data_IF_420667000387
#
_entry.id   IF_420667000387
#
_cell.length_a   1.000
_cell.length_b   1.000
_cell.length_c   1.000
_cell.angle_alpha   90.00
_cell.angle_beta   90.00
_cell.angle_gamma   90.00
#
_symmetry.space_group_name_H-M   'P 1'
#
loop_
_entity.id
_entity.type
_entity.pdbx_description
1 polymer ?
#
# COMPACT_ATOMS: atom_id res chain seq x y z
N UNK A 1 -6.25 28.74 -3.57
CA UNK A 1 -5.86 28.07 -5.01
C UNK A 1 -4.57 27.03 -5.73
N UNK A 2 -3.49 27.96 -5.38
CA UNK A 2 -2.45 27.12 -5.22
C UNK A 2 -2.18 25.98 -4.40
N UNK A 3 -2.64 25.63 -3.32
CA UNK A 3 -2.77 24.68 -2.17
C UNK A 3 -3.77 23.37 -3.41
N UNK A 4 -4.52 23.96 -3.71
CA UNK A 4 -5.40 23.22 -4.14
C UNK A 4 -5.13 22.26 -5.77
N UNK A 5 -4.23 23.22 -6.23
CA UNK A 5 -4.00 22.29 -7.15
C UNK A 5 -2.67 21.66 -6.92
N UNK A 6 -1.87 21.77 -6.26
CA UNK A 6 -0.73 21.26 -5.73
C UNK A 6 -1.55 19.79 -4.67
N UNK A 7 -2.50 20.07 -4.35
CA UNK A 7 -3.28 18.58 -3.77
C UNK A 7 -3.90 17.58 -4.89
N UNK A 8 -4.78 18.34 -5.36
CA UNK A 8 -4.95 17.48 -6.52
C UNK A 8 -3.81 16.97 -7.56
N UNK A 9 -2.97 17.67 -8.12
CA UNK A 9 -1.38 16.64 -8.38
C UNK A 9 -0.81 15.63 -7.68
N UNK A 10 -1.02 15.71 -6.16
CA UNK A 10 -0.74 14.18 -5.05
C UNK A 10 -1.58 13.30 -5.56
N UNK A 11 -2.46 13.43 -5.67
CA UNK A 11 -3.62 12.22 -4.99
C UNK A 11 -4.01 11.82 -6.86
N UNK A 12 -4.72 12.83 -7.79
CA UNK A 12 -5.78 12.34 -8.23
C UNK A 12 -5.11 11.94 -10.06
N UNK A 13 -3.66 11.92 -9.71
CA UNK A 13 -3.42 11.71 -11.62
C UNK A 13 -2.13 10.26 -10.82
N UNK A 14 -2.77 9.03 -11.06
CA UNK A 14 -1.59 7.77 -11.26
C UNK A 14 -2.66 6.70 -10.51
N UNK A 15 -1.78 5.62 -10.59
CA UNK A 15 -2.70 4.75 -9.84
C UNK A 15 -0.90 3.63 -9.45
N UNK A 16 -0.83 2.72 -8.81
CA UNK A 16 0.21 1.79 -8.54
C UNK A 16 0.97 0.87 -9.25
N UNK A 17 0.17 0.95 -10.55
CA UNK A 17 0.45 0.05 -11.35
C UNK A 17 1.44 1.22 -12.77
N UNK A 18 1.41 2.07 -12.39
CA UNK A 18 1.86 2.96 -13.31
C UNK A 18 3.20 3.43 -12.55
N UNK A 19 3.43 3.54 -11.14
CA UNK A 19 4.48 3.31 -10.58
C UNK A 19 5.35 2.22 -10.55
N UNK A 20 5.09 0.82 -10.60
CA UNK A 20 5.54 -0.10 -10.77
C UNK A 20 6.24 -0.17 -12.45
N UNK A 21 5.93 0.28 -13.50
CA UNK A 21 6.15 0.65 -14.25
C UNK A 21 7.20 1.62 -14.34
N UNK A 22 6.98 2.51 -13.76
CA UNK A 22 8.35 3.27 -13.67
C UNK A 22 9.53 2.65 -13.35
N UNK A 23 9.50 1.91 -12.14
CA UNK A 23 10.27 0.60 -11.24
C UNK A 23 10.80 -0.30 -12.17
N UNK A 24 10.59 -0.58 -13.09
CA UNK A 24 10.34 -1.57 -14.23
C UNK A 24 11.30 -1.01 -15.38
N UNK A 25 11.35 -0.28 -15.53
CA UNK A 25 11.96 0.80 -16.94
C UNK A 25 13.38 1.74 -16.22
N UNK A 26 13.40 1.91 -15.04
CA UNK A 26 14.73 2.67 -14.95
C UNK A 26 15.67 2.05 -13.86
N UNK A 27 15.13 0.95 -13.20
CA UNK A 27 15.56 0.03 -12.47
C UNK A 27 16.04 -0.91 -12.83
N UNK A 28 17.48 -1.70 -13.23
CA UNK A 28 18.57 -3.19 -13.25
C UNK A 28 17.68 -4.08 -12.83
N UNK A 29 17.84 -3.80 -11.55
CA UNK A 29 17.37 -5.28 -10.75
C UNK A 29 15.67 -5.21 -10.54
N UNK A 30 14.54 -4.71 -11.75
CA UNK A 30 13.21 -4.53 -10.93
C UNK A 30 12.79 -5.52 -10.97
N UNK A 31 12.66 -6.78 -10.73
CA UNK A 31 11.82 -7.87 -10.26
C UNK A 31 11.93 -7.58 -8.75
N UNK A 32 13.60 -7.83 -7.60
CA UNK A 32 13.37 -7.56 -6.84
C UNK A 32 12.43 -6.62 -5.90
N UNK A 33 12.43 -5.12 -6.46
CA UNK A 33 12.14 -3.64 -6.40
C UNK A 33 10.75 -3.91 -6.99
N UNK A 34 10.03 -5.07 -7.50
CA UNK A 34 8.65 -4.69 -7.96
C UNK A 34 8.31 -5.33 -6.73
N UNK A 35 8.87 -6.40 -6.33
CA UNK A 35 8.16 -7.24 -4.97
C UNK A 35 8.49 -6.61 -3.71
N UNK A 36 9.58 -6.01 -3.42
CA UNK A 36 9.45 -4.90 -2.73
C UNK A 36 8.11 -3.82 -2.71
N UNK A 37 8.26 -3.10 -3.41
CA UNK A 37 6.95 -2.42 -4.20
C UNK A 37 5.62 -3.10 -3.67
N UNK A 38 5.31 -4.15 -4.31
CA UNK A 38 4.50 -4.98 -4.38
C UNK A 38 3.84 -5.34 -2.52
N UNK A 39 4.78 -5.57 -1.86
CA UNK A 39 4.85 -5.94 -0.28
C UNK A 39 4.50 -4.45 0.07
N UNK A 40 4.78 -3.52 0.07
CA UNK A 40 4.65 -2.10 0.06
C UNK A 40 3.38 -1.79 0.16
N UNK A 41 2.79 -1.91 -0.75
CA UNK A 41 1.24 -1.82 -1.26
C UNK A 41 0.69 -2.07 -0.58
N UNK A 42 0.58 -3.72 -0.28
CA UNK A 42 -0.37 -4.85 0.92
C UNK A 42 0.11 -3.94 2.16
N UNK A 43 1.15 -3.29 2.41
CA UNK A 43 1.54 -3.15 4.10
C UNK A 43 0.35 -2.18 4.04
N UNK A 44 0.76 -0.95 3.29
CA UNK A 44 0.08 0.25 3.05
C UNK A 44 -1.47 -0.20 3.07
N UNK A 45 -2.37 -0.65 2.91
CA UNK A 45 -3.50 -1.21 2.63
C UNK A 45 -3.52 -1.83 4.05
N UNK A 46 -2.88 -2.57 4.67
CA UNK A 46 -3.28 -3.27 6.09
C UNK A 46 -2.99 -2.39 7.11
N UNK A 47 -2.40 -1.17 7.29
CA UNK A 47 -1.50 -0.34 7.70
C UNK A 47 -2.69 0.48 7.60
N UNK A 48 -3.89 0.91 6.85
CA UNK A 48 -4.63 1.82 6.79
C UNK A 48 -3.41 3.44 6.41
N UNK A 49 -2.88 3.77 5.70
CA UNK A 49 -1.88 4.13 5.19
C UNK A 49 -2.63 4.94 4.11
N UNK A 50 -3.76 5.67 4.32
CA UNK A 50 -3.75 6.43 2.97
C UNK A 50 -3.15 7.96 2.49
N UNK A 51 -2.46 7.88 3.21
CA UNK A 51 -1.18 9.15 2.35
C UNK A 51 -0.13 8.31 1.61
N UNK A 52 -0.39 7.39 1.20
CA UNK A 52 0.64 6.74 0.25
C UNK A 52 0.76 7.31 -0.96
N UNK A 53 0.65 8.21 -1.30
CA UNK A 53 0.50 8.95 -2.51
C UNK A 53 2.01 9.22 -3.53
N UNK A 54 1.80 9.42 -4.53
CA UNK A 54 3.23 9.35 -5.39
C UNK A 54 4.41 10.00 -4.96
N UNK A 55 4.66 10.57 -3.92
CA UNK A 55 5.69 11.18 -3.71
C UNK A 55 6.55 10.48 -2.41
N UNK A 56 5.68 9.37 -2.07
CA UNK A 56 5.98 8.18 -0.95
C UNK A 56 6.51 7.28 -1.75
N UNK A 57 6.93 7.22 -2.64
CA UNK A 57 7.48 6.02 -3.37
C UNK A 57 8.72 7.17 -4.32
N UNK A 58 9.95 6.87 -4.42
CA UNK A 58 11.07 7.05 -4.82
C UNK A 58 12.40 6.35 -5.54
N UNK A 59 12.93 6.57 -6.60
CA UNK A 59 13.89 6.17 -6.98
C UNK A 59 15.10 6.35 -6.68
N UNK A 60 16.44 5.98 -5.77
CA UNK A 60 17.35 6.26 -4.66
C UNK A 60 18.95 6.34 -6.58
N UNK A 61 19.41 7.33 -6.91
CA UNK A 61 20.44 6.52 -7.49
C UNK A 61 21.63 6.24 -6.64
N UNK A 62 21.96 4.95 -7.12
CA UNK A 62 23.30 4.68 -6.30
C UNK A 62 24.56 4.30 -7.59
N UNK A 63 25.52 5.10 -7.87
CA UNK A 63 26.18 4.91 -8.58
C UNK A 63 25.49 5.07 -9.93
N UNK A 64 25.67 4.15 -10.68
CA UNK A 64 25.20 4.00 -12.17
C UNK A 64 23.79 3.26 -12.38
N UNK A 65 23.39 2.84 -11.24
CA UNK A 65 22.40 2.11 -10.82
C UNK A 65 20.95 2.69 -10.02
N UNK A 66 19.96 2.72 -10.34
CA UNK A 66 18.60 3.33 -9.42
C UNK A 66 18.30 1.75 -9.07
N UNK A 67 17.42 2.16 -7.84
CA UNK A 67 16.60 1.31 -7.61
C UNK A 67 15.82 2.25 -6.21
N UNK A 68 14.16 1.25 -5.81
CA UNK A 68 13.85 1.79 -4.61
C UNK A 68 14.12 2.32 -3.54
N UNK A 69 13.82 3.25 -3.35
CA UNK A 69 14.29 3.68 -2.12
C UNK A 69 13.36 2.47 -0.92
N UNK A 70 13.82 2.64 0.30
CA UNK A 70 13.92 2.24 1.33
C UNK A 70 12.13 2.71 1.74
N UNK A 71 11.35 2.31 2.33
CA UNK A 71 10.07 2.58 2.60
C UNK A 71 10.07 3.45 3.72
N UNK A 72 9.26 4.60 3.52
CA UNK A 72 9.20 6.01 4.63
C UNK A 72 7.56 6.27 4.26
N UNK A 73 7.29 7.62 5.11
CA UNK A 73 6.03 7.81 5.85
C UNK A 73 4.57 6.71 6.01
N UNK A 74 5.36 5.27 6.45
CA UNK A 74 4.52 4.56 6.93
C UNK A 74 3.67 4.82 8.23
N UNK A 75 2.96 5.46 8.57
CA UNK A 75 1.80 5.88 9.07
C UNK A 75 0.46 5.27 8.75
N UNK A 76 -0.15 5.25 9.80
CA UNK A 76 -1.70 4.65 10.27
C UNK A 76 -2.50 5.73 10.07
N UNK A 77 -3.43 6.04 9.25
CA UNK A 77 -4.20 7.70 8.58
C UNK A 77 -5.04 7.43 9.43
N UNK A 78 -5.60 6.40 9.62
CA UNK A 78 -7.30 6.06 10.34
C UNK A 78 -7.74 6.58 11.20
N UNK A 79 -6.57 6.74 12.58
CA UNK A 79 -6.45 7.29 13.78
C UNK A 79 -6.55 8.47 13.74
N UNK A 80 -6.79 9.20 12.72
CA UNK A 80 -6.78 11.03 12.69
C UNK A 80 -7.54 11.42 11.85
N UNK A 81 -8.42 10.40 11.01
CA UNK A 81 -9.22 10.83 9.77
C UNK A 81 -10.85 9.96 10.40
N UNK A 82 -11.48 10.80 9.86
CA UNK A 82 -12.75 10.57 10.05
C UNK A 82 -13.66 9.37 8.89
N UNK A 83 -13.00 9.73 7.76
CA UNK A 83 -13.64 9.14 6.54
C UNK A 83 -12.26 8.47 5.79
N UNK A 84 -11.58 7.92 6.26
CA UNK A 84 -10.38 7.11 5.84
C UNK A 84 -10.03 6.78 4.87
N UNK A 85 -9.68 7.02 3.18
CA UNK A 85 -9.73 6.30 1.99
C UNK A 85 -9.64 4.89 2.15
N UNK A 86 -9.42 3.90 0.73
CA UNK A 86 -9.14 3.06 0.34
C UNK A 86 -7.29 2.70 0.20
N UNK A 87 -7.55 3.39 -0.89
CA UNK A 87 -5.83 4.26 -1.66
C UNK A 87 -5.99 5.53 -1.49
N UNK A 88 -4.21 6.21 -1.57
CA UNK A 88 -3.80 7.36 -1.45
C UNK A 88 -4.25 8.04 -2.78
N UNK A 89 -4.25 7.03 -3.95
CA UNK A 89 -4.31 7.34 -4.90
C UNK A 89 -6.21 7.07 -5.95
N UNK A 90 -6.59 8.14 -6.39
CA UNK A 90 -7.89 8.15 -6.81
C UNK A 90 -8.38 6.91 -8.17
N UNK A 91 -6.95 6.38 -9.05
CA UNK A 91 -6.92 5.57 -9.45
C UNK A 91 -6.62 4.23 -9.06
N UNK A 92 -6.28 3.85 -7.89
CA UNK A 92 -6.26 2.50 -6.70
C UNK A 92 -4.58 1.82 -7.46
N UNK A 93 -4.96 0.72 -7.21
CA UNK A 93 -4.13 -0.34 -7.82
C UNK A 93 -3.65 -0.12 -9.52
N UNK A 94 -4.79 -0.32 -9.88
CA UNK A 94 -4.96 -0.21 -11.97
C UNK A 94 -5.04 1.30 -12.55
N UNK A 95 -4.15 1.14 -13.90
CA UNK A 95 -4.13 2.21 -14.69
C UNK A 95 -5.28 3.00 -14.97
N UNK A 96 -6.29 2.05 -15.54
CA UNK A 96 -8.13 2.34 -15.96
C UNK A 96 -9.06 2.31 -14.57
N UNK A 97 -8.12 2.59 -13.93
CA UNK A 97 -8.81 2.90 -12.04
C UNK A 97 -10.07 1.70 -11.64
N UNK A 98 -10.14 2.13 -10.54
CA UNK A 98 -10.83 1.04 -9.69
C UNK A 98 -12.22 1.59 -9.39
N UNK A 99 -13.14 1.15 -10.08
CA UNK A 99 -14.61 1.16 -9.17
C UNK A 99 -14.21 1.68 -7.74
N UNK A 100 -14.04 2.45 -6.74
CA UNK A 100 -13.45 2.37 -5.52
C UNK A 100 -15.24 3.22 -5.25
N UNK A 101 -16.19 3.09 -5.79
CA UNK A 101 -17.68 3.07 -4.77
C UNK A 101 -18.22 2.50 -3.84
N UNK A 102 -19.05 2.55 -3.50
CA UNK A 102 -19.96 2.59 -1.78
C UNK A 102 -19.54 0.33 -2.19
N UNK A 103 -20.27 -0.29 -3.26
CA UNK A 103 -20.16 -1.42 -3.39
C UNK A 103 -18.74 -2.05 -3.90
N UNK A 104 -17.92 -2.03 -4.07
CA UNK A 104 -16.49 -2.18 -4.47
C UNK A 104 -15.84 -2.81 -2.90
N UNK A 105 -15.26 -4.18 -2.67
CA UNK A 105 -14.70 -4.40 -1.59
C UNK A 105 -13.30 -4.48 -2.63
N UNK A 106 -12.24 -4.00 -2.24
CA UNK A 106 -11.29 -4.60 -2.19
C UNK A 106 -10.64 -5.38 -1.65
N UNK A 107 -10.25 -6.26 -2.50
CA UNK A 107 -9.86 -7.84 -1.23
C UNK A 107 -8.54 -8.60 -2.27
N UNK A 108 -8.40 -9.45 -1.63
CA UNK A 108 -7.35 -10.47 -2.21
C UNK A 108 -7.25 -10.71 -3.74
N UNK A 109 -8.68 -10.67 -4.67
CA UNK A 109 -8.57 -10.58 -5.87
C UNK A 109 -7.77 -9.27 -6.55
N UNK A 110 -7.95 -8.34 -6.02
CA UNK A 110 -7.66 -7.58 -7.06
C UNK A 110 -6.20 -7.29 -5.88
N UNK A 111 -5.53 -7.69 -5.23
CA UNK A 111 -4.45 -7.71 -4.93
C UNK A 111 -3.09 -8.70 -5.64
N UNK A 112 -3.86 -9.93 -5.89
CA UNK A 112 -3.51 -10.96 -6.96
C UNK A 112 -3.33 -10.62 -8.76
N UNK A 113 -4.72 -9.38 -8.80
CA UNK A 113 -4.43 -9.44 -10.17
C UNK A 113 -3.02 -7.93 -10.20
N UNK A 114 -3.01 -7.20 -9.22
CA UNK A 114 -2.52 -6.31 -9.33
C UNK A 114 -1.16 -6.74 -9.85
N UNK A 115 -0.68 -7.75 -8.68
CA UNK A 115 0.52 -8.33 -8.89
C UNK A 115 1.01 -8.76 -10.01
N UNK A 116 -0.09 -9.88 -10.77
CA UNK A 116 0.24 -10.54 -11.74
C UNK A 116 0.54 -9.01 -13.06
N UNK A 117 -0.53 -7.97 -12.96
CA UNK A 117 0.23 -6.76 -14.19
C UNK A 117 0.95 -6.45 -14.17
N UNK A 118 2.09 -6.20 -12.16
CA UNK A 118 3.69 -5.50 -12.37
C UNK A 118 4.26 -6.57 -12.79
N UNK A 119 4.33 -7.99 -12.93
CA UNK A 119 5.15 -9.11 -13.92
C UNK A 119 5.20 -9.98 -12.31
N UNK A 120 4.79 -10.38 -11.18
CA UNK A 120 4.91 -11.56 -10.16
C UNK A 120 4.19 -12.31 -11.07
N UNK A 121 4.65 -13.94 -10.58
CA UNK A 121 4.27 -14.78 -10.44
C UNK A 121 3.13 -15.36 -9.27
N UNK A 122 2.10 -16.18 -9.81
CA UNK A 122 1.21 -16.38 -8.69
C UNK A 122 1.32 -17.21 -6.99
N UNK A 123 2.30 -17.84 -7.43
CA UNK A 123 2.66 -18.01 -6.22
C UNK A 123 3.72 -17.92 -5.20
N UNK A 124 4.50 -16.20 -5.68
CA UNK A 124 4.92 -15.91 -4.99
C UNK A 124 3.85 -14.80 -4.36
N UNK A 125 3.22 -14.12 -5.20
CA UNK A 125 2.01 -13.50 -4.90
C UNK A 125 0.96 -13.62 -4.00
N UNK A 126 0.51 -15.02 -4.02
CA UNK A 126 -0.10 -15.71 -2.69
C UNK A 126 0.57 -15.71 -1.48
N UNK A 127 1.79 -16.26 -1.96
CA UNK A 127 2.80 -16.09 -0.53
C UNK A 127 2.88 -14.94 -0.03
N UNK A 128 3.41 -13.86 -0.66
CA UNK A 128 3.59 -12.61 0.15
C UNK A 128 2.09 -12.03 0.43
N UNK A 129 1.19 -11.96 0.03
CA UNK A 129 -0.10 -11.91 0.66
C UNK A 129 -0.37 -12.42 1.87
N UNK A 130 -0.55 -14.01 2.15
CA UNK A 130 -0.58 -14.77 3.26
C UNK A 130 0.60 -14.65 4.42
N UNK A 131 1.68 -13.98 3.73
CA UNK A 131 2.85 -13.55 4.80
C UNK A 131 2.39 -12.73 5.64
N UNK A 132 1.44 -11.67 5.13
CA UNK A 132 0.79 -10.50 5.75
C UNK A 132 -0.60 -10.69 6.53
N UNK A 133 -1.31 -11.54 5.82
CA UNK A 133 -2.58 -11.67 6.50
C UNK A 133 -2.54 -12.81 7.94
N UNK A 134 -1.32 -13.10 8.37
CA UNK A 134 -1.80 -14.55 9.84
C UNK A 134 -0.82 -13.26 10.47
N UNK A 135 -1.38 -13.39 12.03
CA UNK A 135 -1.29 -12.66 13.43
C UNK A 135 0.09 -12.66 13.62
N UNK A 136 0.40 -11.71 13.61
CA UNK A 136 2.17 -11.43 13.90
C UNK A 136 2.45 -10.88 15.72
N UNK A 137 2.77 -11.83 16.50
CA UNK A 137 2.64 -11.18 17.69
C UNK A 137 3.70 -10.14 18.55
N UNK A 138 4.72 -10.13 17.48
CA UNK A 138 5.70 -8.71 16.80
C UNK A 138 4.82 -7.31 17.08
N UNK A 139 3.79 -7.40 16.14
CA UNK A 139 3.22 -6.24 15.24
C UNK A 139 2.10 -6.05 16.96
N UNK A 140 1.76 -7.06 17.18
CA UNK A 140 0.94 -6.80 18.72
C UNK A 140 1.98 -5.83 20.07
N UNK A 141 2.57 -6.57 19.70
CA UNK A 141 3.52 -6.12 21.27
C UNK A 141 4.20 -4.54 20.85
N UNK A 142 4.08 -4.26 19.51
CA UNK A 142 4.74 -2.87 19.19
C UNK A 142 3.64 -2.14 19.19
N UNK A 143 2.39 -2.35 19.04
CA UNK A 143 1.18 -1.88 19.73
C UNK A 143 0.76 -1.26 21.05
N UNK A 144 1.19 -2.93 21.86
CA UNK A 144 0.98 -2.62 23.28
C UNK A 144 2.01 -1.67 23.88
N UNK A 145 3.43 -1.59 23.63
CA UNK A 145 4.37 -0.64 23.70
C UNK A 145 4.16 1.01 23.13
N UNK A 146 3.39 0.99 22.10
CA UNK A 146 3.25 2.44 21.79
C UNK A 146 2.27 3.43 22.89
N UNK A 147 2.82 4.56 22.36
CA UNK A 147 2.30 6.00 23.33
C UNK A 147 0.89 6.53 22.88
N UNK A 148 0.21 5.19 22.42
CA UNK A 148 -1.46 5.58 21.54
C UNK A 148 -2.28 5.00 23.10
N UNK A 149 -3.44 5.62 23.16
CA UNK A 149 -3.80 5.39 24.37
C UNK A 149 -4.61 4.36 24.18
N UNK A 150 -5.27 3.58 25.18
CA UNK A 150 -5.68 1.58 25.11
C UNK A 150 -7.03 1.93 24.16
N UNK A 151 -7.60 2.92 24.14
CA UNK A 151 -9.00 3.23 22.88
C UNK A 151 -8.27 3.31 21.24
N UNK A 152 -7.11 4.13 20.95
CA UNK A 152 -6.34 3.92 20.32
C UNK A 152 -5.82 2.40 19.63
N UNK A 153 -5.02 2.06 20.73
CA UNK A 153 -4.32 0.59 20.31
C UNK A 153 -5.40 -0.51 19.93
N UNK A 154 -6.81 -0.41 20.68
CA UNK A 154 -8.19 -1.03 20.31
C UNK A 154 -8.67 -0.69 18.76
N UNK A 155 -8.51 0.55 18.46
CA UNK A 155 -9.46 1.12 17.25
C UNK A 155 -8.25 0.70 16.31
N UNK A 156 -6.67 0.83 16.27
CA UNK A 156 -5.55 0.49 15.45
C UNK A 156 -5.98 -1.16 15.24
N UNK A 157 -5.74 -2.51 16.32
CA UNK A 157 -5.81 -3.61 15.80
C UNK A 157 -7.43 -4.45 15.64
N UNK A 158 -8.39 -3.70 15.78
CA UNK A 158 -9.72 -3.55 14.81
C UNK A 158 -9.31 -3.38 13.21
N UNK A 159 -9.13 -2.12 12.94
CA UNK A 159 -9.03 -1.89 12.09
C UNK A 159 -7.85 -2.47 10.71
N UNK A 160 -6.69 -2.77 11.45
CA UNK A 160 -5.63 -3.84 11.11
C UNK A 160 -6.16 -5.57 10.50
N UNK A 161 -7.07 -5.96 11.22
CA UNK A 161 -7.51 -7.03 11.49
C UNK A 161 -8.64 -7.50 10.41
N UNK A 162 -9.35 -6.22 10.66
CA UNK A 162 -10.85 -5.74 9.34
C UNK A 162 -9.74 -5.96 8.04
N UNK A 163 -8.52 -5.14 7.90
CA UNK A 163 -7.89 -5.46 6.51
C UNK A 163 -7.49 -6.66 6.02
N UNK A 164 -6.63 -7.24 6.85
CA UNK A 164 -6.35 -8.55 6.94
C UNK A 164 -7.64 -9.50 6.58
N UNK A 165 -8.65 -9.06 7.45
CA UNK A 165 -9.75 -10.21 6.92
C UNK A 165 -10.41 -10.50 5.62
N UNK A 166 -10.36 -8.85 4.74
CA UNK A 166 -10.17 -8.66 3.98
C UNK A 166 -9.58 -8.97 2.46
N UNK A 167 -8.31 -9.59 2.59
CA UNK A 167 -7.47 -10.26 2.18
C UNK A 167 -7.20 -11.91 2.46
N UNK A 168 -8.05 -12.55 3.83
CA UNK A 168 -8.24 -13.55 3.49
C UNK A 168 -9.38 -14.11 2.60
N UNK A 169 -10.29 -13.42 2.12
CA UNK A 169 -11.60 -14.09 1.59
C UNK A 169 -10.92 -14.16 0.44
N UNK A 170 -11.55 -14.94 -0.45
CA UNK A 170 -11.41 -15.97 -1.54
C UNK A 170 -12.40 -15.39 -2.39
#
# INVERSE_FOLDING_TARGET
AASDVYKRQKYCNGSYEECAEIIQKYVKAARIDILRFFRLIVFNFISLNDDAHLKNFSLINSGDEYRLSPAYNLINTSLHLTEPRRFALDKGLFKEGMNLGDTHRVGRKDFEEFGRRIGLGDKLIKREIDGFIHEKPLVQALIDRSFLSEELKKQYRLSMSYRCKMLSLQ
#
